data_IF_989653843726
#
_entry.id   IF_989653843726
#
_cell.length_a   1.000
_cell.length_b   1.000
_cell.length_c   1.000
_cell.angle_alpha   90.00
_cell.angle_beta   90.00
_cell.angle_gamma   90.00
#
_symmetry.space_group_name_H-M   'P 1'
#
loop_
_entity.id
_entity.type
_entity.pdbx_description
1 polymer ?
#
# COMPACT_ATOMS: atom_id res chain seq x y z
N UNK A 1 7.02 8.28 -68.09
CA UNK A 1 6.45 6.99 -67.26
C UNK A 1 6.27 7.00 -65.65
N UNK A 2 5.26 7.20 -65.14
CA UNK A 2 5.05 7.73 -63.90
C UNK A 2 5.15 6.24 -63.48
N UNK A 3 5.81 5.61 -62.25
CA UNK A 3 5.38 4.79 -61.26
C UNK A 3 6.25 5.60 -59.91
N UNK A 4 5.78 5.92 -58.55
CA UNK A 4 6.34 5.41 -57.56
C UNK A 4 5.86 4.34 -56.99
N UNK A 5 7.18 3.98 -55.62
CA UNK A 5 6.70 3.06 -54.49
C UNK A 5 7.49 3.40 -53.43
N UNK A 6 7.83 4.20 -52.85
CA UNK A 6 8.30 3.92 -51.46
C UNK A 6 7.22 2.63 -50.77
N UNK A 7 8.20 1.39 -50.81
CA UNK A 7 8.21 0.43 -49.52
C UNK A 7 7.45 0.89 -48.74
N UNK A 8 5.83 0.74 -48.08
CA UNK A 8 5.76 0.94 -46.76
C UNK A 8 6.36 0.02 -45.53
N UNK A 9 5.80 0.53 -44.73
CA UNK A 9 6.24 0.48 -43.29
C UNK A 9 5.97 -1.11 -42.90
N UNK A 10 7.03 -1.47 -42.63
CA UNK A 10 6.53 -3.27 -41.77
C UNK A 10 6.86 -3.40 -40.54
N UNK A 11 6.04 -2.64 -40.09
CA UNK A 11 5.88 -2.25 -38.56
C UNK A 11 4.38 -3.23 -38.08
N UNK A 12 4.59 -4.53 -38.66
CA UNK A 12 3.50 -5.56 -37.53
C UNK A 12 3.45 -5.50 -36.41
N UNK A 13 2.32 -4.98 -36.17
CA UNK A 13 1.64 -4.78 -34.91
C UNK A 13 2.69 -5.28 -33.52
N UNK A 14 3.44 -4.56 -32.83
CA UNK A 14 4.00 -4.47 -31.00
C UNK A 14 2.55 -4.38 -30.69
N UNK A 15 2.16 -5.09 -29.83
CA UNK A 15 0.83 -5.00 -28.78
C UNK A 15 1.07 -3.73 -27.87
N UNK A 16 0.61 -2.90 -27.24
CA UNK A 16 1.32 -1.86 -26.52
C UNK A 16 1.69 -2.53 -25.39
N UNK A 17 2.78 -2.10 -25.28
CA UNK A 17 4.08 -2.16 -23.56
C UNK A 17 2.96 -1.53 -22.83
N UNK A 18 1.56 -2.02 -22.49
CA UNK A 18 1.25 -1.62 -20.45
C UNK A 18 2.29 -2.02 -20.01
N UNK A 19 2.58 -0.76 -20.08
CA UNK A 19 3.91 -1.04 -18.51
C UNK A 19 3.05 -1.09 -17.68
N UNK A 20 3.15 -2.21 -16.74
CA UNK A 20 2.82 -2.59 -15.88
C UNK A 20 3.67 -2.89 -14.99
N UNK A 21 3.73 -1.11 -14.55
CA UNK A 21 4.11 -0.38 -13.47
C UNK A 21 4.17 -1.57 -12.36
N UNK A 22 5.15 -1.91 -11.80
CA UNK A 22 5.22 -3.20 -10.77
C UNK A 22 4.80 -2.87 -9.87
N UNK A 23 3.40 -3.26 -9.58
CA UNK A 23 3.16 -2.74 -8.40
C UNK A 23 3.57 -3.97 -7.16
N UNK A 24 4.56 -2.91 -6.04
CA UNK A 24 5.17 -3.68 -5.20
C UNK A 24 4.21 -4.41 -4.20
N UNK A 25 5.08 -5.42 -3.92
CA UNK A 25 4.49 -6.90 -3.00
C UNK A 25 3.23 -6.06 -2.33
N UNK A 26 2.06 -6.77 -2.51
CA UNK A 26 0.81 -6.73 -1.63
C UNK A 26 0.43 -7.63 -0.75
N UNK A 27 -0.35 -8.10 0.24
CA UNK A 27 -0.46 -8.64 1.04
C UNK A 27 -2.19 -8.50 1.38
N UNK A 28 -2.71 -9.87 1.58
CA UNK A 28 -4.47 -9.65 2.14
C UNK A 28 -4.34 -9.48 3.38
N UNK A 29 -4.96 -8.39 4.16
CA UNK A 29 -4.97 -8.28 5.11
C UNK A 29 -5.78 -9.43 6.16
N UNK A 30 -6.33 -10.05 5.41
CA UNK A 30 -7.29 -11.25 6.41
C UNK A 30 -6.13 -12.16 6.25
N UNK A 31 -5.65 -12.96 5.46
CA UNK A 31 -4.97 -14.51 5.43
C UNK A 31 -3.52 -14.64 5.16
N UNK A 32 -2.60 -12.87 4.99
CA UNK A 32 -1.71 -12.67 4.89
C UNK A 32 -1.23 -13.19 2.96
N UNK A 33 -1.95 -13.96 2.24
CA UNK A 33 -1.54 -14.39 0.99
C UNK A 33 -0.38 -12.85 0.25
N UNK A 34 0.12 -13.81 -0.61
CA UNK A 34 1.13 -12.70 -1.64
C UNK A 34 0.14 -12.55 -2.89
N UNK A 35 0.03 -11.21 -3.39
CA UNK A 35 -0.13 -11.47 -4.68
C UNK A 35 0.60 -11.65 -5.85
N UNK A 36 0.27 -12.42 -5.98
CA UNK A 36 0.90 -12.85 -7.34
C UNK A 36 0.89 -12.28 -8.73
N UNK A 37 1.82 -11.61 -9.58
CA UNK A 37 1.39 -10.38 -10.67
C UNK A 37 1.10 -11.94 -12.33
N UNK A 38 -0.30 -11.16 -12.96
CA UNK A 38 -0.68 -12.11 -13.56
C UNK A 38 -1.79 -13.36 -12.96
N UNK A 39 -1.87 -13.53 -12.12
CA UNK A 39 -2.72 -14.46 -11.62
C UNK A 39 -3.92 -14.25 -11.07
N UNK A 40 -3.83 -13.58 -9.75
CA UNK A 40 -5.17 -12.89 -9.35
C UNK A 40 -4.85 -11.32 -8.97
N UNK A 41 -5.50 -10.54 -9.33
CA UNK A 41 -5.80 -9.15 -8.76
C UNK A 41 -6.01 -8.98 -7.57
N UNK A 42 -5.54 -8.64 -6.42
CA UNK A 42 -5.92 -8.07 -5.34
C UNK A 42 -6.73 -6.67 -4.96
N UNK A 43 -8.44 -7.28 -4.67
CA UNK A 43 -8.80 -5.55 -4.43
C UNK A 43 -8.75 -4.88 -3.04
N UNK A 44 -8.80 -3.63 -3.45
CA UNK A 44 -9.00 -2.42 -1.81
C UNK A 44 -10.45 -2.74 -1.65
N UNK A 45 -10.72 -2.56 -0.44
CA UNK A 45 -11.78 -2.11 0.39
C UNK A 45 -12.56 -1.16 -0.08
N UNK A 46 -13.88 -1.09 -0.65
CA UNK A 46 -14.50 0.28 -1.64
C UNK A 46 -14.87 1.09 -0.79
N UNK A 47 -14.72 1.52 0.70
CA UNK A 47 -14.99 1.87 1.67
C UNK A 47 -13.68 3.00 1.96
N UNK A 48 -13.03 2.61 2.23
CA UNK A 48 -11.62 2.83 2.60
C UNK A 48 -10.95 3.30 2.14
N UNK A 49 -11.05 2.20 0.54
CA UNK A 49 -9.58 2.47 -0.06
C UNK A 49 -8.28 1.98 0.65
N UNK A 50 -8.50 1.28 1.46
CA UNK A 50 -6.45 0.84 1.91
C UNK A 50 -6.41 -0.40 2.38
N UNK A 51 -7.63 -1.29 2.40
CA UNK A 51 -7.25 -2.64 3.15
C UNK A 51 -7.17 -3.55 1.45
N UNK A 52 -6.63 -3.99 1.56
CA UNK A 52 -6.35 -4.88 0.05
C UNK A 52 -6.71 -6.76 0.67
N UNK A 53 -7.71 -7.49 0.11
CA UNK A 53 -8.47 -8.81 0.15
C UNK A 53 -7.99 -9.68 -1.30
N UNK A 54 -7.32 -11.06 -1.15
CA UNK A 54 -7.11 -11.61 -2.52
C UNK A 54 -8.48 -12.11 -2.85
N UNK A 55 -9.69 -11.93 -1.59
CA UNK A 55 -10.98 -12.10 -2.11
C UNK A 55 -12.00 -11.57 -1.47
N UNK A 56 -13.72 -11.44 -2.00
CA UNK A 56 -14.62 -11.35 -0.92
C UNK A 56 -14.63 -12.47 0.15
N UNK A 57 -14.46 -13.12 0.02
CA UNK A 57 -14.68 -14.11 1.22
C UNK A 57 -13.98 -13.48 2.66
N UNK A 58 -12.46 -13.32 1.76
CA UNK A 58 -11.62 -12.48 2.95
C UNK A 58 -11.98 -11.41 3.48
N UNK A 59 -12.17 -10.67 2.66
CA UNK A 59 -13.16 -8.72 3.15
C UNK A 59 -14.30 -9.71 3.89
N UNK A 60 -15.55 -10.51 3.73
CA UNK A 60 -16.53 -10.64 4.34
C UNK A 60 -15.81 -11.35 6.04
N UNK A 61 -14.85 -11.94 5.82
CA UNK A 61 -14.25 -13.14 7.23
C UNK A 61 -13.58 -11.56 8.33
N UNK A 62 -13.18 -10.51 7.33
CA UNK A 62 -12.49 -9.23 8.24
C UNK A 62 -13.68 -8.46 8.67
N UNK A 63 -14.60 -8.36 7.98
CA UNK A 63 -15.36 -7.16 8.36
C UNK A 63 -16.01 -7.06 9.57
N UNK A 64 -15.94 -8.09 10.24
CA UNK A 64 -16.17 -7.89 11.92
C UNK A 64 -15.29 -6.65 12.66
N UNK A 65 -13.65 -7.13 12.36
CA UNK A 65 -12.71 -6.67 13.45
C UNK A 65 -12.54 -4.99 12.23
N UNK A 66 -12.78 -4.96 10.88
CA UNK A 66 -12.42 -4.34 10.09
C UNK A 66 -13.20 -2.77 10.07
N UNK A 67 -14.83 -3.01 9.72
CA UNK A 67 -15.75 -2.25 10.46
C UNK A 67 -15.49 -0.74 10.61
N UNK A 68 -15.18 -0.73 12.23
CA UNK A 68 -14.99 0.33 13.07
C UNK A 68 -13.23 0.96 12.40
N UNK A 69 -12.32 0.16 12.07
CA UNK A 69 -11.47 0.77 11.16
C UNK A 69 -11.69 1.27 9.91
N UNK A 70 -12.58 0.83 9.17
CA UNK A 70 -12.73 1.60 7.66
C UNK A 70 -13.52 2.31 8.20
N UNK A 71 -14.34 2.61 8.81
CA UNK A 71 -15.67 4.11 9.07
C UNK A 71 -14.66 5.00 9.97
N UNK A 72 -13.81 4.77 10.26
CA UNK A 72 -12.96 5.80 11.05
C UNK A 72 -11.43 6.49 9.52
N UNK A 73 -10.99 5.10 9.16
CA UNK A 73 -10.63 5.75 7.81
C UNK A 73 -11.40 6.56 6.92
N UNK A 74 -12.22 5.92 6.98
CA UNK A 74 -12.83 6.89 5.85
C UNK A 74 -13.35 8.06 6.08
N UNK A 75 -13.67 8.58 7.47
CA UNK A 75 -13.71 10.10 8.04
C UNK A 75 -12.35 10.99 7.87
N UNK A 76 -11.20 10.17 7.89
CA UNK A 76 -10.00 10.92 7.87
C UNK A 76 -9.66 11.24 6.78
N UNK A 77 -9.88 9.81 5.79
CA UNK A 77 -9.66 10.85 4.36
C UNK A 77 -10.94 11.96 4.07
N UNK A 78 -11.73 11.64 4.52
CA UNK A 78 -12.65 12.95 3.56
C UNK A 78 -12.21 14.01 4.01
N UNK A 79 -11.98 14.05 5.58
CA UNK A 79 -11.01 15.44 6.72
C UNK A 79 -10.29 15.55 5.80
N UNK A 80 -8.95 14.99 5.67
CA UNK A 80 -7.44 15.51 5.19
C UNK A 80 -7.87 16.19 3.72
N UNK A 81 -8.96 15.70 2.79
CA UNK A 81 -9.19 16.60 1.70
C UNK A 81 -9.00 18.17 1.82
N UNK A 82 -9.42 18.16 3.04
CA UNK A 82 -9.87 19.70 3.18
C UNK A 82 -8.81 20.62 3.60
N UNK A 83 -8.03 19.88 4.42
CA UNK A 83 -6.73 20.39 4.77
C UNK A 83 -5.82 21.18 3.91
N UNK A 84 -5.24 22.22 4.00
CA UNK A 84 -4.48 22.62 3.27
C UNK A 84 -2.69 21.76 3.17
N UNK A 85 -2.25 21.19 1.96
CA UNK A 85 -1.34 20.52 2.09
C UNK A 85 0.06 20.94 2.64
N UNK A 86 0.61 20.49 3.98
CA UNK A 86 1.66 21.54 4.89
C UNK A 86 2.74 21.59 3.55
N UNK A 87 3.41 22.58 3.17
CA UNK A 87 4.85 22.71 2.55
C UNK A 87 5.92 22.09 2.83
N UNK A 88 5.99 21.39 4.02
CA UNK A 88 6.63 19.93 4.38
C UNK A 88 6.21 19.18 3.78
N UNK A 89 5.08 18.50 3.34
CA UNK A 89 4.91 17.20 2.85
C UNK A 89 4.20 17.59 1.72
N UNK A 90 4.96 17.65 0.23
CA UNK A 90 3.64 18.00 -0.72
C UNK A 90 2.98 16.80 -1.17
N UNK A 91 3.20 15.80 -1.31
CA UNK A 91 2.71 14.69 -1.79
C UNK A 91 1.28 13.94 -1.03
N UNK A 92 0.41 14.69 -1.78
CA UNK A 92 -1.38 14.45 -1.60
C UNK A 92 -1.31 12.89 -0.88
N UNK A 93 -0.68 12.28 -1.30
CA UNK A 93 -0.29 10.35 -1.47
C UNK A 93 0.33 9.93 0.08
N UNK A 94 1.05 10.80 0.60
CA UNK A 94 1.45 10.60 1.83
C UNK A 94 0.32 9.47 2.96
N UNK A 95 -0.66 9.95 3.44
CA UNK A 95 -1.06 9.03 4.20
C UNK A 95 -1.38 8.02 3.10
N UNK A 96 -1.51 7.46 2.62
CA UNK A 96 -2.17 6.13 1.35
C UNK A 96 -0.52 5.42 1.80
N UNK A 97 0.35 6.03 1.14
CA UNK A 97 1.95 5.55 1.02
C UNK A 97 2.50 5.04 2.77
N UNK A 98 1.76 5.93 3.84
CA UNK A 98 2.11 5.46 5.29
C UNK A 98 1.59 4.40 5.54
N UNK A 99 0.23 3.68 5.03
CA UNK A 99 -0.96 3.36 5.33
C UNK A 99 0.20 1.77 4.79
N UNK A 100 0.51 1.88 3.63
CA UNK A 100 1.08 0.93 2.94
C UNK A 100 2.23 0.52 2.98
N UNK A 101 2.75 1.30 4.06
CA UNK A 101 4.14 1.03 4.51
C UNK A 101 3.93 -0.01 6.00
N UNK A 102 2.85 0.80 6.79
CA UNK A 102 2.55 -0.02 7.95
C UNK A 102 2.02 -1.52 7.82
N UNK A 103 1.42 -1.57 7.26
CA UNK A 103 0.45 -2.84 6.22
C UNK A 103 1.59 -4.28 5.65
N UNK A 104 2.62 -3.34 4.97
CA UNK A 104 3.71 -3.98 4.66
C UNK A 104 4.50 -4.76 5.62
N UNK A 105 4.89 -3.92 6.50
CA UNK A 105 5.99 -4.13 7.76
C UNK A 105 5.05 -4.39 9.11
N UNK A 106 3.51 -4.79 9.01
CA UNK A 106 3.10 -5.13 10.15
C UNK A 106 3.52 -6.29 11.56
N UNK A 107 4.18 -7.87 10.31
CA UNK A 107 4.77 -8.72 11.16
C UNK A 107 5.69 -8.04 12.21
N UNK A 108 6.63 -7.28 11.29
CA UNK A 108 7.90 -6.79 11.66
C UNK A 108 7.44 -5.79 13.03
N UNK A 109 6.66 -4.57 12.74
CA UNK A 109 5.89 -3.75 13.74
C UNK A 109 5.39 -4.44 15.32
N UNK A 110 4.81 -5.23 14.82
CA UNK A 110 3.97 -6.00 15.80
C UNK A 110 5.10 -6.96 16.52
N UNK A 111 6.28 -7.33 15.88
CA UNK A 111 7.35 -8.41 16.64
C UNK A 111 8.11 -6.96 17.45
N UNK A 112 8.58 -5.96 17.05
CA UNK A 112 9.01 -5.29 17.93
C UNK A 112 8.17 -4.54 18.64
N UNK A 113 7.01 -4.32 18.79
CA UNK A 113 6.02 -3.66 19.63
C UNK A 113 6.03 -4.71 20.96
N UNK A 114 6.03 -5.80 20.23
CA UNK A 114 5.82 -7.20 21.60
C UNK A 114 6.93 -7.33 22.23
N UNK A 115 8.29 -7.29 21.19
CA UNK A 115 9.75 -7.23 22.44
C UNK A 115 10.08 -5.77 23.31
N UNK A 116 9.80 -5.09 22.84
CA UNK A 116 10.30 -3.58 23.24
C UNK A 116 9.39 -3.16 24.63
N UNK A 117 8.14 -3.92 24.29
CA UNK A 117 6.98 -3.64 25.64
C UNK A 117 7.22 -4.71 26.49
N UNK A 118 8.26 -5.71 26.11
CA UNK A 118 8.31 -6.90 26.92
C UNK A 118 7.18 -7.98 26.94
N UNK A 119 5.94 -7.71 26.36
CA UNK A 119 4.95 -8.33 26.77
C UNK A 119 4.84 -9.96 26.87
N UNK A 120 5.53 -10.85 27.04
CA UNK A 120 5.45 -12.24 27.10
C UNK A 120 5.66 -12.09 28.91
N UNK A 121 6.73 -11.32 29.18
CA UNK A 121 7.08 -11.61 30.22
C UNK A 121 5.67 -10.13 31.48
N UNK A 122 5.47 -9.24 31.08
CA UNK A 122 4.75 -8.60 31.57
C UNK A 122 3.43 -7.65 30.53
N UNK A 123 2.62 -8.47 30.82
CA UNK A 123 1.51 -8.02 29.75
C UNK A 123 0.98 -6.78 29.86
N UNK A 124 0.92 -5.82 31.08
CA UNK A 124 0.47 -4.75 32.09
C UNK A 124 1.13 -3.93 31.44
N UNK A 125 2.48 -4.19 30.69
CA UNK A 125 3.32 -2.70 30.07
C UNK A 125 3.04 -2.36 28.50
N UNK A 126 1.91 -3.14 28.08
CA UNK A 126 1.06 -2.39 27.21
C UNK A 126 -0.01 -0.97 27.15
N UNK A 127 -0.22 -0.87 28.78
CA UNK A 127 -0.88 -0.13 29.60
C UNK A 127 -0.18 1.46 29.54
N UNK A 128 1.42 1.47 29.57
CA UNK A 128 2.09 1.99 30.88
C UNK A 128 3.03 2.36 29.99
N UNK A 129 3.57 1.90 28.59
CA UNK A 129 4.33 2.01 27.77
C UNK A 129 4.40 1.95 26.06
N UNK A 130 5.18 2.79 25.56
CA UNK A 130 4.33 2.86 23.74
C UNK A 130 5.94 2.67 23.14
N UNK A 131 6.19 1.65 22.38
CA UNK A 131 7.13 1.82 21.16
C UNK A 131 6.88 3.30 20.36
N UNK A 132 7.72 3.77 19.94
CA UNK A 132 7.58 5.10 19.39
C UNK A 132 8.35 5.10 17.51
N UNK A 133 8.05 4.95 16.70
CA UNK A 133 8.83 4.96 15.33
C UNK A 133 8.44 6.02 14.66
N UNK A 134 9.90 6.52 14.78
CA UNK A 134 9.90 7.96 14.12
C UNK A 134 10.09 7.57 12.22
N UNK A 135 9.63 7.99 11.35
CA UNK A 135 9.32 7.88 10.06
C UNK A 135 10.03 9.01 9.55
N UNK A 136 11.06 9.19 8.48
CA UNK A 136 10.69 10.11 7.46
C UNK A 136 10.30 10.07 5.73
N UNK A 137 9.91 11.16 5.69
CA UNK A 137 9.67 11.03 4.35
C UNK A 137 10.23 11.51 3.13
N UNK A 138 10.95 10.48 2.28
CA UNK A 138 11.53 10.82 0.96
C UNK A 138 11.11 10.71 -0.08
N UNK A 139 10.83 11.67 -0.96
CA UNK A 139 10.62 11.86 -2.32
C UNK A 139 10.88 11.32 -3.24
N UNK A 140 12.26 11.06 -3.38
CA UNK A 140 13.43 10.71 -3.76
C UNK A 140 13.30 9.03 -3.99
N UNK A 141 12.83 8.17 -4.42
CA UNK A 141 12.98 7.00 -4.57
C UNK A 141 13.60 6.42 -5.38
N UNK A 142 14.98 6.59 -5.18
CA UNK A 142 16.18 5.90 -5.69
C UNK A 142 15.77 4.35 -6.21
N UNK A 143 15.76 4.48 -7.61
CA UNK A 143 14.94 2.93 -8.73
C UNK A 143 15.47 1.78 -8.21
N UNK A 144 16.34 2.09 -7.53
CA UNK A 144 17.54 0.40 -7.18
C UNK A 144 17.29 0.16 -5.56
N UNK A 145 16.46 1.00 -5.29
CA UNK A 145 15.87 0.57 -3.59
C UNK A 145 14.26 -0.13 -3.74
N UNK A 146 14.20 -1.31 -3.24
CA UNK A 146 12.58 -1.61 -3.43
C UNK A 146 11.90 -1.48 -2.02
N UNK A 147 12.27 0.00 -1.38
CA UNK A 147 12.24 0.32 0.12
C UNK A 147 10.92 1.21 -0.31
N UNK A 148 9.92 1.36 0.40
CA UNK A 148 8.69 1.79 0.62
C UNK A 148 9.37 3.37 0.95
N UNK A 149 8.98 4.47 0.93
CA UNK A 149 9.03 5.86 0.88
C UNK A 149 9.12 6.56 2.18
N UNK A 150 9.36 5.40 3.00
CA UNK A 150 9.66 6.11 4.15
C UNK A 150 10.95 5.22 4.96
N UNK A 151 11.78 5.75 5.28
CA UNK A 151 13.21 5.26 6.02
C UNK A 151 12.98 5.69 7.29
#
# INVERSE_FOLDING_TARGET
MAYYSTPAAANFYSPPSHSHKQRGMRLCDQCGAVEQPGVKQFRLCGGCMTTNYCSPECQKAHWPSHKAICQHTTAQISAAKQQPISAEYPDENLAKLLRKFTSMHASVLGWAGFQALQLKRVPSNVRQHALLVELSFSPTGDSHRQSAPFL
#
